data_IF_996599066563
#
_entry.id   IF_996599066563
#
_cell.length_a   1.000
_cell.length_b   1.000
_cell.length_c   1.000
_cell.angle_alpha   90.00
_cell.angle_beta   90.00
_cell.angle_gamma   90.00
#
_symmetry.space_group_name_H-M   'P 1'
#
loop_
_entity.id
_entity.type
_entity.pdbx_description
1 polymer ?
#
# COMPACT_ATOMS: atom_id res chain seq x y z
N UNK A 1 27.09 -3.66 -5.49
CA UNK A 1 25.25 -3.63 -5.09
C UNK A 1 25.19 -4.38 -4.54
N UNK A 2 24.77 -4.58 -2.87
CA UNK A 2 24.30 -5.82 -2.43
C UNK A 2 22.25 -6.35 -3.06
N UNK A 3 22.83 -7.37 -3.30
CA UNK A 3 21.68 -8.20 -3.62
C UNK A 3 20.58 -8.15 -2.91
N UNK A 4 20.13 -7.33 -2.76
CA UNK A 4 18.62 -7.64 -1.77
C UNK A 4 17.33 -8.45 -2.56
N UNK A 5 17.44 -9.64 -1.52
CA UNK A 5 16.36 -10.26 -2.34
C UNK A 5 15.09 -10.00 -2.24
N UNK A 6 14.65 -9.67 -3.53
CA UNK A 6 13.22 -9.15 -3.66
C UNK A 6 12.56 -10.76 -3.18
N UNK A 7 11.41 -10.34 -2.80
CA UNK A 7 10.11 -11.81 -2.87
C UNK A 7 9.94 -11.92 -3.81
N UNK A 8 9.59 -13.28 -4.48
CA UNK A 8 8.77 -13.57 -5.48
C UNK A 8 7.68 -13.02 -5.69
N UNK A 9 6.89 -13.33 -7.02
CA UNK A 9 5.95 -12.66 -7.13
C UNK A 9 4.71 -13.77 -5.77
N UNK A 10 4.93 -15.37 -6.51
CA UNK A 10 3.87 -16.17 -4.93
C UNK A 10 3.70 -15.15 -3.76
N UNK A 11 4.80 -15.00 -3.34
CA UNK A 11 4.82 -14.11 -2.28
C UNK A 11 4.51 -13.11 -2.10
N UNK A 12 4.45 -12.05 -3.18
CA UNK A 12 3.68 -10.56 -2.85
C UNK A 12 1.97 -10.80 -3.77
N UNK A 13 1.75 -12.03 -4.23
CA UNK A 13 0.11 -12.10 -4.33
C UNK A 13 -0.22 -12.78 -3.05
N UNK A 14 0.69 -13.98 -2.45
CA UNK A 14 0.08 -13.92 -0.91
C UNK A 14 -0.44 -13.23 0.45
N UNK A 15 0.54 -12.24 0.01
CA UNK A 15 0.84 -11.33 1.27
C UNK A 15 -0.10 -10.31 0.86
N UNK A 16 -0.73 -9.81 -0.54
CA UNK A 16 -1.82 -9.18 -0.77
C UNK A 16 -3.26 -10.07 -0.36
N UNK A 17 -3.34 -11.30 -1.15
CA UNK A 17 -4.18 -11.97 -0.44
C UNK A 17 -4.90 -11.89 1.47
N UNK A 18 -4.14 -11.95 2.10
CA UNK A 18 -3.63 -12.50 3.32
C UNK A 18 -3.96 -11.26 3.85
N UNK A 19 -3.50 -10.13 3.45
CA UNK A 19 -3.93 -8.12 3.26
C UNK A 19 -5.10 -8.35 3.52
N UNK A 20 -5.89 -8.72 2.28
CA UNK A 20 -7.38 -8.69 2.00
C UNK A 20 -7.80 -9.30 2.96
N UNK A 21 -7.92 -10.78 2.97
CA UNK A 21 -8.64 -11.40 3.79
C UNK A 21 -8.81 -10.83 5.07
N UNK A 22 -7.61 -10.54 6.21
CA UNK A 22 -7.48 -10.08 7.23
C UNK A 22 -8.14 -8.82 7.39
N UNK A 23 -8.18 -7.90 6.03
CA UNK A 23 -9.02 -6.48 6.69
C UNK A 23 -10.32 -7.03 6.43
N UNK A 24 -11.15 -7.68 5.41
CA UNK A 24 -12.59 -7.79 5.18
C UNK A 24 -12.90 -8.76 6.60
N UNK A 25 -12.43 -9.96 6.87
CA UNK A 25 -12.30 -10.81 7.93
C UNK A 25 -12.77 -9.53 9.50
N UNK A 26 -11.81 -8.40 9.66
CA UNK A 26 -12.30 -8.04 10.49
C UNK A 26 -12.47 -6.31 10.32
N UNK A 27 -13.63 -6.12 9.40
CA UNK A 27 -14.11 -5.30 8.76
C UNK A 27 -15.17 -4.58 9.59
N UNK A 28 -15.99 -5.62 10.44
CA UNK A 28 -16.90 -4.73 11.41
C UNK A 28 -16.57 -4.14 12.90
N UNK A 29 -15.32 -4.52 12.86
CA UNK A 29 -14.38 -4.28 14.30
C UNK A 29 -13.49 -2.86 13.91
N UNK A 30 -13.50 -2.57 12.77
CA UNK A 30 -12.76 -0.90 11.87
C UNK A 30 -13.70 0.07 12.09
N UNK A 31 -13.09 1.05 12.53
CA UNK A 31 -13.95 2.23 12.55
C UNK A 31 -14.51 2.78 11.47
N UNK A 32 -15.79 3.21 11.16
CA UNK A 32 -17.02 3.61 10.18
C UNK A 32 -16.35 4.83 9.62
N UNK A 33 -15.05 4.57 8.97
CA UNK A 33 -14.95 5.98 7.82
C UNK A 33 -14.16 5.09 6.92
N UNK A 34 -14.56 5.28 5.63
CA UNK A 34 -14.00 4.86 4.54
C UNK A 34 -12.71 5.38 3.62
N UNK A 35 -12.57 6.18 4.05
CA UNK A 35 -11.29 6.95 4.01
C UNK A 35 -9.95 6.23 4.70
N UNK A 36 -10.37 5.97 5.80
CA UNK A 36 -9.55 5.11 6.77
C UNK A 36 -9.28 3.86 6.58
N UNK A 37 -9.80 3.59 5.39
CA UNK A 37 -9.40 1.78 5.16
C UNK A 37 -7.62 1.73 4.29
N UNK A 38 -7.26 3.14 3.65
CA UNK A 38 -6.08 2.62 3.75
C UNK A 38 -4.86 2.69 4.29
N UNK A 39 -5.28 3.02 5.45
CA UNK A 39 -4.36 3.16 6.73
C UNK A 39 -3.97 1.60 7.75
N UNK A 40 -5.35 0.78 7.63
CA UNK A 40 -5.11 -0.45 7.79
C UNK A 40 -4.75 -1.61 6.87
N UNK A 41 -4.92 -1.20 5.54
CA UNK A 41 -4.14 -2.33 4.69
C UNK A 41 -3.16 -1.71 4.59
N UNK A 42 -2.47 -0.33 4.67
CA UNK A 42 -0.48 0.06 4.27
C UNK A 42 0.05 -0.34 5.95
N UNK A 43 -0.72 -0.18 7.31
CA UNK A 43 -0.08 -0.38 8.70
C UNK A 43 -0.14 -1.90 8.53
N UNK A 44 -0.79 -2.95 8.30
CA UNK A 44 -1.13 -4.48 8.27
C UNK A 44 0.22 -4.65 7.35
N UNK A 45 0.10 -4.56 6.31
CA UNK A 45 0.53 -4.45 4.81
C UNK A 45 2.27 -4.63 5.18
N UNK A 46 2.72 -3.36 5.66
CA UNK A 46 4.01 -2.87 6.46
C UNK A 46 4.47 -4.43 7.10
N UNK A 47 3.84 -4.47 8.32
CA UNK A 47 3.90 -5.30 8.83
C UNK A 47 3.89 -6.69 8.97
N UNK A 48 2.93 -7.22 7.68
CA UNK A 48 3.42 -8.64 6.85
C UNK A 48 4.52 -8.40 5.89
N UNK A 49 4.61 -7.52 5.31
CA UNK A 49 5.89 -7.59 4.42
C UNK A 49 7.05 -7.53 4.72
N UNK A 50 7.26 -6.56 6.12
CA UNK A 50 8.27 -7.02 7.19
C UNK A 50 8.43 -8.36 7.61
N UNK A 51 7.65 -8.98 8.81
CA UNK A 51 7.78 -10.35 8.86
C UNK A 51 8.12 -11.20 7.85
N UNK A 52 7.34 -11.39 6.59
CA UNK A 52 7.54 -12.27 5.63
C UNK A 52 9.18 -12.18 5.22
N UNK A 53 9.70 -11.17 4.83
CA UNK A 53 10.70 -10.50 4.00
C UNK A 53 11.59 -11.20 5.02
N UNK A 54 11.96 -10.79 6.00
CA UNK A 54 13.04 -11.27 7.41
C UNK A 54 12.69 -12.79 7.71
N UNK A 55 11.42 -13.16 7.77
CA UNK A 55 11.60 -14.78 7.45
C UNK A 55 12.39 -15.24 6.27
N UNK A 56 11.97 -15.23 5.20
CA UNK A 56 12.63 -15.83 4.06
C UNK A 56 14.13 -15.09 4.06
N UNK A 57 14.28 -14.26 3.66
CA UNK A 57 16.01 -13.98 3.81
C UNK A 57 16.69 -13.93 4.78
N UNK A 58 16.42 -13.92 5.94
CA UNK A 58 16.76 -13.84 7.43
C UNK A 58 17.86 -12.99 7.42
N UNK A 59 17.06 -11.87 6.81
CA UNK A 59 17.84 -10.78 7.02
C UNK A 59 16.56 -9.99 8.27
N UNK A 60 17.24 -9.52 9.08
CA UNK A 60 16.61 -8.66 10.44
C UNK A 60 16.46 -7.29 10.20
N UNK A 61 17.22 -6.63 9.60
CA UNK A 61 17.79 -4.84 9.66
C UNK A 61 16.95 -4.48 8.54
N UNK A 62 16.39 -5.16 7.58
CA UNK A 62 15.50 -4.92 6.47
C UNK A 62 13.97 -4.69 7.12
N UNK A 63 13.22 -3.93 6.27
CA UNK A 63 12.10 -3.43 6.96
C UNK A 63 11.40 -2.83 6.02
N UNK A 64 9.80 -2.78 5.63
CA UNK A 64 9.20 -1.90 5.06
C UNK A 64 7.99 -0.83 5.74
N UNK A 65 8.10 0.77 4.81
CA UNK A 65 8.50 1.52 5.68
C UNK A 65 6.48 2.09 5.26
N UNK A 66 5.42 2.23 6.53
CA UNK A 66 4.54 3.50 6.36
C UNK A 66 4.66 4.86 5.42
N UNK A 67 4.21 5.28 4.55
CA UNK A 67 4.26 6.13 3.96
C UNK A 67 2.46 7.04 3.78
N UNK A 68 1.82 7.96 4.00
CA UNK A 68 1.09 8.92 4.19
C UNK A 68 1.20 10.32 3.43
N UNK A 69 0.33 10.69 2.89
CA UNK A 69 -0.08 11.70 2.44
C UNK A 69 -1.64 11.78 0.87
N UNK A 70 -1.01 12.19 -0.36
CA UNK A 70 -1.69 11.83 -1.09
C UNK A 70 -1.42 11.12 -2.46
N UNK A 71 -2.61 9.97 -3.07
CA UNK A 71 -1.69 9.63 -4.46
C UNK A 71 -2.74 10.17 -5.51
N UNK A 72 -2.08 10.78 -6.38
CA UNK A 72 -2.97 10.67 -8.00
C UNK A 72 -2.70 9.71 -9.14
N UNK A 73 -3.67 9.21 -9.74
CA UNK A 73 -3.42 8.04 -10.71
C UNK A 73 -3.61 8.46 -12.22
N UNK A 74 -3.05 8.62 -12.90
CA UNK A 74 -3.96 8.76 -14.26
C UNK A 74 -4.37 7.13 -15.00
N UNK A 75 -6.45 8.34 -15.00
CA UNK A 75 -7.11 6.74 -15.16
C UNK A 75 -7.01 6.23 -16.77
N UNK A 76 -5.88 7.26 -17.98
CA UNK A 76 -6.06 6.81 -19.12
C UNK A 76 -4.88 5.70 -19.54
N UNK A 77 -4.76 4.96 -20.32
CA UNK A 77 -3.90 3.91 -20.74
C UNK A 77 -2.74 4.96 -20.90
N UNK A 78 -2.64 5.88 -21.39
CA UNK A 78 -1.65 6.59 -21.52
C UNK A 78 -1.00 7.22 -20.17
N UNK A 79 -0.05 6.85 -19.53
CA UNK A 79 0.65 7.34 -18.00
C UNK A 79 1.01 8.77 -18.57
N UNK A 80 1.12 9.44 -19.76
CA UNK A 80 1.49 11.17 -19.99
C UNK A 80 0.59 11.87 -20.03
N UNK A 81 -0.88 11.06 -19.93
CA UNK A 81 -2.11 12.33 -20.21
C UNK A 81 -2.93 12.66 -18.67
N UNK A 82 -2.04 13.86 -18.75
CA UNK A 82 -2.39 14.58 -17.37
C UNK A 82 -3.78 14.78 -17.35
N UNK A 83 -4.90 15.35 -18.50
CA UNK A 83 -5.66 15.56 -18.79
C UNK A 83 -6.74 14.89 -17.91
N UNK A 84 -6.84 13.30 -17.33
CA UNK A 84 -7.43 12.30 -16.26
C UNK A 84 -6.80 11.97 -15.42
N UNK A 85 -6.97 12.49 -14.22
CA UNK A 85 -6.15 12.38 -13.20
C UNK A 85 -7.06 12.18 -11.87
N UNK A 86 -7.03 11.06 -11.32
CA UNK A 86 -8.09 10.71 -10.13
C UNK A 86 -7.31 10.54 -8.72
N UNK A 87 -7.24 11.63 -7.68
CA UNK A 87 -6.81 12.04 -6.78
C UNK A 87 -7.37 11.02 -5.68
N UNK A 88 -6.52 10.29 -4.92
CA UNK A 88 -6.62 9.95 -3.59
C UNK A 88 -6.42 10.54 -2.04
N UNK A 89 -7.04 10.70 -1.31
CA UNK A 89 -6.37 12.20 -0.04
C UNK A 89 -6.66 13.76 -0.65
N UNK A 90 -5.80 14.18 -0.48
CA UNK A 90 -5.79 16.21 -0.86
C UNK A 90 -6.06 15.67 -2.37
N UNK A 91 -6.83 16.75 -2.89
CA UNK A 91 -7.44 16.69 -4.35
C UNK A 91 -6.37 17.30 -5.21
N UNK A 92 -6.27 18.51 -5.08
CA UNK A 92 -4.78 19.26 -5.66
C UNK A 92 -3.60 19.49 -5.11
N UNK A 93 -2.96 20.40 -5.38
CA UNK A 93 -1.87 20.95 -5.45
C UNK A 93 -1.78 22.09 -3.60
N UNK A 94 -3.07 22.35 -4.02
CA UNK A 94 -3.47 23.57 -2.75
C UNK A 94 -4.12 22.89 -1.57
N UNK A 95 -4.77 21.83 -1.65
CA UNK A 95 -4.99 20.81 -0.90
C UNK A 95 -4.06 20.06 -0.01
N UNK A 96 -4.08 19.94 1.28
CA UNK A 96 -3.21 19.52 1.78
C UNK A 96 -4.03 18.33 2.65
N UNK A 97 -3.14 17.08 2.40
CA UNK A 97 -3.60 15.73 2.80
C UNK A 97 -3.86 16.06 4.37
N UNK A 98 -5.34 15.89 5.18
CA UNK A 98 -5.49 15.87 6.02
C UNK A 98 -6.39 14.61 7.08
N UNK A 99 -5.70 14.47 8.12
CA UNK A 99 -6.73 13.12 8.97
C UNK A 99 -7.96 13.59 9.30
N UNK A 100 -8.24 14.97 9.98
CA UNK A 100 -9.57 15.82 10.78
C UNK A 100 -10.57 15.41 9.49
N UNK A 101 -10.24 15.70 8.27
CA UNK A 101 -11.45 15.40 7.21
C UNK A 101 -11.70 14.12 6.33
N UNK A 102 -10.25 13.71 6.86
CA UNK A 102 -10.42 11.69 6.00
C UNK A 102 -9.68 12.35 4.67
N UNK A 103 -9.11 12.86 4.21
CA UNK A 103 -8.48 13.41 3.28
C UNK A 103 -7.12 13.19 2.66
N UNK A 104 -6.58 11.76 3.08
CA UNK A 104 -5.25 11.30 2.94
C UNK A 104 -5.38 10.20 2.33
N UNK A 105 -3.99 9.69 2.05
CA UNK A 105 -4.09 8.30 1.51
C UNK A 105 -2.77 7.68 2.44
N UNK A 106 -2.83 6.13 2.30
CA UNK A 106 -1.50 5.63 2.96
C UNK A 106 -1.16 4.54 1.93
N UNK A 107 -0.04 4.43 2.11
CA UNK A 107 0.83 3.32 0.66
C UNK A 107 2.14 2.60 1.98
N UNK A 108 2.71 1.99 1.39
CA UNK A 108 3.90 1.45 2.01
C UNK A 108 5.48 1.35 0.67
N UNK A 109 6.53 1.68 1.37
CA UNK A 109 7.64 1.36 0.37
C UNK A 109 8.46 0.68 1.30
N UNK A 110 9.40 -0.15 0.63
CA UNK A 110 10.97 -0.86 1.14
C UNK A 110 11.48 -1.48 -0.11
N UNK A 111 12.83 -1.66 -0.04
CA UNK A 111 13.28 -2.34 1.60
C UNK A 111 14.00 -1.00 2.77
N UNK A 112 13.58 -0.40 3.57
CA UNK A 112 14.25 0.21 3.84
C UNK A 112 15.53 -0.33 5.06
N UNK A 113 16.82 -0.03 5.61
CA UNK A 113 17.93 -0.02 6.53
C UNK A 113 18.04 1.05 7.10
N UNK A 114 17.79 1.13 8.53
CA UNK A 114 18.76 2.46 9.16
C UNK A 114 17.71 3.53 8.85
N UNK A 115 16.65 3.67 8.88
CA UNK A 115 15.70 4.78 8.52
C UNK A 115 16.16 5.41 7.19
N UNK A 116 16.82 4.61 6.34
CA UNK A 116 17.14 4.93 4.70
C UNK A 116 15.91 3.80 4.02
N UNK A 117 16.00 4.33 2.78
CA UNK A 117 15.08 3.95 1.66
C UNK A 117 16.36 3.26 0.84
N UNK A 118 16.25 2.01 0.77
CA UNK A 118 16.87 1.14 -0.76
C UNK A 118 16.61 1.22 -1.84
N UNK A 119 17.27 1.32 -3.08
CA UNK A 119 17.30 1.97 -4.53
C UNK A 119 17.62 0.84 -5.32
N UNK A 120 16.90 0.31 -6.05
CA UNK A 120 15.66 0.28 -6.38
C UNK A 120 14.49 0.00 -5.40
N UNK A 121 14.10 0.37 -4.80
CA UNK A 121 12.86 0.53 -4.23
C UNK A 121 11.31 -0.29 -4.38
N UNK A 122 10.03 -0.87 -3.72
CA UNK A 122 8.91 -1.46 -3.99
C UNK A 122 8.12 -0.18 -3.64
N UNK A 123 7.26 0.21 -4.22
CA UNK A 123 5.69 0.77 -4.28
C UNK A 123 4.80 0.24 -3.89
N UNK A 124 4.20 0.18 -2.99
CA UNK A 124 3.01 -1.08 -2.92
C UNK A 124 1.70 -0.04 -2.29
N UNK A 125 1.20 -0.41 -2.67
CA UNK A 125 -0.79 0.01 -2.35
C UNK A 125 -1.55 -1.09 -2.48
N UNK A 126 -2.18 -1.84 -1.12
CA UNK A 126 -3.30 -3.17 -1.19
C UNK A 126 -4.57 -2.48 -1.19
N UNK A 127 -4.55 -1.24 -1.64
CA UNK A 127 -6.02 -0.35 -2.23
C UNK A 127 -5.94 -0.08 -3.38
N UNK A 128 -5.56 -0.40 -4.23
CA UNK A 128 -5.72 -0.15 -5.79
C UNK A 128 -7.02 -0.86 -6.00
N UNK A 129 -7.77 -1.98 -5.75
CA UNK A 129 -8.67 -2.60 -5.93
C UNK A 129 -9.71 -1.69 -5.82
N UNK A 130 -9.84 -0.69 -5.20
CA UNK A 130 -10.86 0.70 -5.18
C UNK A 130 -10.07 1.47 -6.10
N UNK A 131 -9.36 1.92 -6.75
CA UNK A 131 -9.44 3.10 -7.72
C UNK A 131 -10.20 2.88 -8.35
N UNK A 132 -10.28 2.50 -9.49
CA UNK A 132 -11.63 1.95 -10.74
C UNK A 132 -12.64 2.08 -10.23
N UNK A 133 -13.04 1.89 -8.71
CA UNK A 133 -14.69 2.53 -8.70
C UNK A 133 -14.82 3.70 -8.07
N UNK A 134 -13.68 4.09 -7.40
CA UNK A 134 -13.21 5.70 -6.77
C UNK A 134 -13.68 6.59 -8.43
N UNK A 135 -12.53 6.32 -8.99
CA UNK A 135 -12.62 6.78 -10.29
C UNK A 135 -13.87 7.06 -11.01
N UNK A 136 -14.75 6.11 -10.87
CA UNK A 136 -16.21 5.61 -11.98
C UNK A 136 -17.23 6.74 -11.21
N UNK A 137 -17.05 6.46 -9.63
CA UNK A 137 -17.72 7.59 -9.06
C UNK A 137 -17.27 9.63 -8.91
N UNK A 138 -16.14 9.74 -9.36
CA UNK A 138 -15.95 10.75 -9.58
C UNK A 138 -15.67 10.79 -10.80
N UNK A 139 -16.63 10.72 -11.70
CA UNK A 139 -17.22 10.61 -12.99
C UNK A 139 -15.65 10.39 -14.51
N UNK A 140 -14.64 10.11 -14.09
CA UNK A 140 -13.74 10.07 -14.82
C UNK A 140 -13.60 8.46 -15.62
N UNK A 141 -13.41 8.26 -16.60
CA UNK A 141 -13.09 7.20 -17.51
C UNK A 141 -12.10 6.53 -16.98
N UNK A 142 -12.30 5.11 -16.65
CA UNK A 142 -10.60 4.46 -16.75
C UNK A 142 -10.46 3.24 -17.91
N UNK A 143 -9.67 3.41 -17.77
CA UNK A 143 -8.93 2.74 -19.21
C UNK A 143 -7.65 2.25 -18.60
N UNK A 144 -7.19 2.16 -17.44
CA UNK A 144 -6.24 1.35 -16.56
C UNK A 144 -6.11 -0.30 -16.54
N UNK A 145 -5.85 -0.72 -17.63
CA UNK A 145 -6.07 -2.24 -17.38
C UNK A 145 -5.10 -3.15 -16.84
N UNK A 146 -3.70 -2.45 -16.04
CA UNK A 146 -2.08 -2.65 -15.73
C UNK A 146 -2.64 -2.83 -13.97
N UNK A 147 -3.50 -1.76 -13.81
CA UNK A 147 -3.71 -1.74 -12.27
C UNK A 147 -4.76 -3.37 -11.68
N UNK A 148 -4.42 -3.69 -11.15
CA UNK A 148 -5.13 -4.80 -10.20
C UNK A 148 -5.20 -4.36 -9.03
N UNK A 149 -5.82 -5.70 -8.38
CA UNK A 149 -6.19 -5.58 -6.34
C UNK A 149 -5.51 -4.86 -5.70
N UNK A 150 -3.93 -4.94 -6.40
CA UNK A 150 -3.10 -4.61 -5.22
C UNK A 150 -2.02 -4.01 -6.45
N UNK A 151 -1.15 -2.35 -5.71
CA UNK A 151 -0.05 -2.69 -6.72
C UNK A 151 1.22 -2.77 -6.02
N UNK A 152 2.21 -3.22 -6.58
CA UNK A 152 3.13 -3.82 -6.24
C UNK A 152 4.66 -3.69 -7.18
N UNK A 153 5.06 -2.09 -7.28
CA UNK A 153 5.73 -1.81 -8.51
C UNK A 153 7.19 -2.03 -8.29
N UNK A 154 8.03 -2.25 -8.91
CA UNK A 154 9.41 -1.91 -8.61
C UNK A 154 9.84 -0.35 -9.13
N UNK A 155 10.41 0.04 -8.03
CA UNK A 155 10.13 1.72 -8.29
C UNK A 155 12.02 1.99 -9.01
N UNK A 156 12.01 1.90 -10.13
CA UNK A 156 13.38 2.12 -10.11
C UNK A 156 13.65 4.07 -10.40
N UNK A 157 12.92 4.44 -10.37
CA UNK A 157 12.75 6.21 -11.07
C UNK A 157 11.72 7.02 -10.74
N UNK A 158 10.89 7.67 -11.42
CA UNK A 158 10.16 8.18 -11.77
C UNK A 158 9.01 7.63 -11.57
N UNK A 159 7.88 7.54 -10.51
CA UNK A 159 6.87 6.91 -10.60
C UNK A 159 5.30 7.26 -11.91
N UNK A 160 5.58 8.37 -12.15
CA UNK A 160 4.60 9.45 -12.72
C UNK A 160 5.06 9.08 -14.20
N UNK A 161 6.32 9.12 -14.72
CA UNK A 161 6.79 8.46 -15.85
C UNK A 161 6.64 7.41 -16.21
N UNK A 162 6.86 6.14 -15.35
CA UNK A 162 6.57 4.63 -15.40
C UNK A 162 5.19 4.47 -15.58
N UNK A 163 4.50 4.54 -14.47
CA UNK A 163 3.37 4.13 -14.00
C UNK A 163 2.10 5.51 -14.04
N UNK A 164 2.30 6.67 -14.50
CA UNK A 164 1.34 7.27 -14.31
C UNK A 164 0.96 7.84 -12.79
N UNK A 165 1.38 7.59 -11.63
CA UNK A 165 1.34 7.44 -10.31
C UNK A 165 2.55 8.79 -9.73
N UNK A 166 1.41 9.78 -9.56
CA UNK A 166 2.29 11.06 -8.84
C UNK A 166 1.88 11.23 -7.18
N UNK A 167 2.49 11.09 -6.05
CA UNK A 167 2.81 11.26 -4.94
C UNK A 167 3.30 12.14 -3.90
N UNK A 168 2.66 13.08 -3.26
CA UNK A 168 2.82 13.78 -2.04
C UNK A 168 2.96 13.33 -0.87
N UNK A 169 4.09 13.18 -0.63
CA UNK A 169 4.52 12.92 0.77
C UNK A 169 3.99 13.80 1.89
N UNK A 170 2.93 13.34 2.93
CA UNK A 170 2.90 14.14 4.28
C UNK A 170 3.66 13.21 5.76
N UNK A 171 4.68 13.86 6.23
CA UNK A 171 5.12 13.12 7.22
C UNK A 171 3.68 13.00 8.39
N UNK A 172 3.14 14.17 8.45
CA UNK A 172 2.41 14.46 9.79
C UNK A 172 1.15 13.35 9.52
N UNK A 173 0.74 12.92 8.56
CA UNK A 173 -0.34 12.26 7.71
C UNK A 173 0.50 10.18 8.10
N UNK A 174 1.64 10.33 8.13
CA UNK A 174 2.39 9.04 7.92
C UNK A 174 2.51 8.51 9.50
N UNK A 175 3.22 9.79 10.51
CA UNK A 175 2.88 10.12 12.09
C UNK A 175 1.53 9.40 12.58
N UNK A 176 0.36 9.97 12.03
CA UNK A 176 -1.28 9.99 12.86
C UNK A 176 -1.15 8.80 12.13
N UNK A 177 -1.01 8.15 11.35
CA UNK A 177 -1.46 6.55 10.86
C UNK A 177 -1.02 5.83 10.95
N UNK A 178 0.01 5.97 12.01
CA UNK A 178 1.03 4.95 12.71
C UNK A 178 0.51 5.12 13.93
N UNK A 179 0.51 5.97 14.74
CA UNK A 179 0.09 6.43 15.87
C UNK A 179 -1.58 5.83 15.90
N UNK A 180 -2.45 6.16 14.89
CA UNK A 180 -4.00 5.21 15.15
C UNK A 180 -3.41 3.74 15.14
N UNK A 181 -3.13 3.47 14.09
CA UNK A 181 -2.91 1.67 13.79
C UNK A 181 -2.30 1.02 15.24
N UNK A 182 -1.14 2.38 16.52
CA UNK A 182 -0.77 1.47 17.41
C UNK A 182 -1.75 1.22 18.32
N UNK A 183 -2.93 2.14 18.68
CA UNK A 183 -3.70 2.09 19.05
C UNK A 183 -5.12 1.53 19.06
N UNK A 184 -4.61 0.37 17.83
CA UNK A 184 -5.71 -0.42 17.61
C UNK A 184 -5.89 -1.78 18.61
N UNK A 185 -6.38 -1.84 19.36
CA UNK A 185 -6.62 -3.13 20.60
C UNK A 185 -6.06 -4.36 19.75
N UNK A 186 -7.16 -4.91 18.36
CA UNK A 186 -7.02 -5.96 18.41
C UNK A 186 -6.02 -6.17 16.88
N UNK A 187 -4.80 -5.30 16.29
CA UNK A 187 -4.05 -5.38 16.01
C UNK A 187 -2.82 -6.16 15.30
N UNK A 188 -2.65 -6.92 16.85
CA UNK A 188 -1.37 -8.15 16.74
C UNK A 188 -2.30 -9.56 16.56
N UNK A 189 -4.17 -9.95 16.74
CA UNK A 189 -4.52 -10.26 15.77
C UNK A 189 -4.95 -10.28 14.31
N UNK A 190 -4.81 -9.31 13.72
CA UNK A 190 -5.28 -8.93 12.51
C UNK A 190 -4.00 -9.62 11.95
N UNK A 191 -2.68 -9.46 12.75
CA UNK A 191 -1.22 -9.74 12.28
C UNK A 191 -0.58 -11.34 12.20
N UNK A 192 -1.38 -11.57 13.22
CA UNK A 192 -1.41 -12.98 13.44
C UNK A 192 -2.23 -13.84 12.26
N UNK A 193 -3.44 -13.43 11.84
CA UNK A 193 -4.53 -13.94 11.30
C UNK A 193 -3.40 -13.80 9.51
N UNK A 194 -3.26 -12.51 9.39
CA UNK A 194 -2.85 -12.57 7.84
C UNK A 194 -1.59 -13.07 7.84
N UNK A 195 -0.55 -13.48 8.61
CA UNK A 195 0.43 -14.67 8.55
C UNK A 195 -0.10 -15.75 8.55
N UNK A 196 -0.87 -16.18 9.29
CA UNK A 196 -1.99 -17.25 8.77
C UNK A 196 -2.43 -17.93 7.98
N UNK A 197 -2.97 -16.53 7.13
CA UNK A 197 -2.93 -17.10 5.66
C UNK A 197 -2.41 -17.27 5.12
N UNK A 198 -1.32 -16.13 4.88
CA UNK A 198 -0.17 -16.41 3.85
C UNK A 198 0.64 -17.53 4.30
N UNK A 199 0.80 -18.50 4.95
CA UNK A 199 1.24 -19.73 5.55
C UNK A 199 0.37 -20.36 4.71
N UNK A 200 -0.80 -20.81 4.77
CA UNK A 200 -1.76 -21.36 3.68
C UNK A 200 -2.19 -21.34 2.41
N UNK A 201 -1.69 -20.12 1.96
CA UNK A 201 -1.43 -19.78 0.28
C UNK A 201 -0.79 -20.47 0.43
N UNK A 202 0.44 -19.57 0.68
CA UNK A 202 1.94 -20.46 0.21
C UNK A 202 2.24 -22.00 0.03
N UNK A 203 1.71 -22.72 1.17
CA UNK A 203 1.30 -24.28 1.15
C UNK A 203 0.78 -24.77 -0.36
N UNK A 204 -0.61 -23.97 -0.73
CA UNK A 204 -1.03 -24.45 -1.71
C UNK A 204 -0.04 -24.06 -3.05
N UNK A 205 0.84 -23.56 -3.28
CA UNK A 205 1.74 -23.27 -4.02
C UNK A 205 3.21 -24.13 -4.12
N UNK A 206 3.00 -24.16 -2.93
CA UNK A 206 4.71 -25.14 -3.28
C UNK A 206 4.09 -26.59 -2.60
N UNK A 207 3.10 -26.71 -2.66
CA UNK A 207 2.47 -28.76 -2.76
C UNK A 207 2.25 -29.22 -4.21
#
# INVERSE_FOLDING_TARGET
MENYQKLSQIRRYAIANAVHQTVDTFSDKLPPKTNSLCLYYANLGMEVCTVVYQKVTQDETHYYSLVGGSICIRATSDCNDTSKAVSFGAMNEFDKPSFENGRFHCWIVGLCKDNQLIIPNEFIDFTSRSYKFNALEQHHLWEREDIGDYLWLDNQGDLEEQYGISVMVDENIRLQAREHWLNIEFKDDMLKYAIKTYLSIIEEFLN
#
